data_IF_504498866463
#
_entry.id   IF_504498866463
#
_cell.length_a   1.000
_cell.length_b   1.000
_cell.length_c   1.000
_cell.angle_alpha   90.00
_cell.angle_beta   90.00
_cell.angle_gamma   90.00
#
_symmetry.space_group_name_H-M   'P 1'
#
loop_
_entity.id
_entity.type
_entity.pdbx_description
1 polymer ?
#
# COMPACT_ATOMS: atom_id res chain seq x y z
N UNK A 1 -14.65 -27.17 -36.17
CA UNK A 1 -13.27 -27.03 -35.27
C UNK A 1 -12.78 -26.09 -34.24
N UNK A 2 -14.08 -25.51 -33.47
CA UNK A 2 -13.73 -25.20 -32.30
C UNK A 2 -13.95 -25.68 -30.72
N UNK A 3 -14.21 -26.99 -30.47
CA UNK A 3 -14.43 -27.43 -29.74
C UNK A 3 -13.39 -27.94 -28.97
N UNK A 4 -12.46 -28.21 -29.20
CA UNK A 4 -10.82 -29.09 -28.77
C UNK A 4 -9.90 -27.44 -28.13
N UNK A 5 -9.96 -25.89 -29.00
CA UNK A 5 -9.53 -25.09 -28.53
C UNK A 5 -10.05 -24.72 -27.02
N UNK A 6 -11.39 -24.63 -26.64
CA UNK A 6 -11.80 -24.64 -24.96
C UNK A 6 -11.66 -25.08 -24.13
N UNK A 7 -11.22 -26.66 -24.59
CA UNK A 7 -10.85 -27.62 -23.22
C UNK A 7 -9.32 -27.55 -23.03
N UNK A 8 -8.56 -27.11 -23.65
CA UNK A 8 -6.78 -26.61 -23.80
C UNK A 8 -7.49 -25.64 -23.01
N UNK A 9 -7.96 -24.52 -23.18
CA UNK A 9 -7.84 -23.05 -22.76
C UNK A 9 -8.55 -23.37 -20.88
N UNK A 10 -9.50 -24.51 -20.76
CA UNK A 10 -9.53 -24.47 -19.48
C UNK A 10 -8.51 -25.25 -18.68
N UNK A 11 -7.59 -26.34 -19.23
CA UNK A 11 -6.88 -27.03 -18.91
C UNK A 11 -5.71 -25.92 -17.94
N UNK A 12 -5.47 -25.40 -19.48
CA UNK A 12 -4.05 -24.38 -19.33
C UNK A 12 -4.55 -23.21 -17.77
N UNK A 13 -6.03 -22.23 -18.24
CA UNK A 13 -6.58 -21.63 -16.93
C UNK A 13 -6.87 -22.58 -15.28
N UNK A 14 -6.68 -23.51 -15.22
CA UNK A 14 -7.10 -24.36 -14.01
C UNK A 14 -5.41 -24.67 -13.68
N UNK A 15 -4.24 -24.84 -14.60
CA UNK A 15 -2.99 -25.21 -13.93
C UNK A 15 -2.15 -23.85 -13.73
N UNK A 16 -2.85 -22.55 -14.14
CA UNK A 16 -2.45 -20.95 -13.87
C UNK A 16 -2.85 -20.74 -12.60
N UNK A 17 -4.33 -21.25 -12.02
CA UNK A 17 -5.29 -20.93 -10.49
C UNK A 17 -4.27 -22.11 -9.97
N UNK A 18 -4.18 -22.93 -9.93
CA UNK A 18 -3.37 -23.93 -9.05
C UNK A 18 -2.03 -23.49 -8.73
N UNK A 19 -1.13 -23.22 -9.52
CA UNK A 19 0.24 -22.83 -9.70
C UNK A 19 0.06 -21.30 -8.74
N UNK A 20 -0.75 -20.21 -9.06
CA UNK A 20 -0.81 -18.92 -8.63
C UNK A 20 -1.50 -19.59 -6.77
N UNK A 21 -2.03 -20.58 -6.51
CA UNK A 21 -2.88 -20.54 -4.89
C UNK A 21 -1.74 -21.47 -4.10
N UNK A 22 -0.17 -21.82 -4.98
CA UNK A 22 1.22 -22.81 -4.59
C UNK A 22 1.69 -22.00 -4.27
N UNK A 23 1.62 -20.83 -4.87
CA UNK A 23 2.57 -19.65 -5.04
C UNK A 23 2.48 -18.47 -4.10
N UNK A 24 1.06 -18.55 -4.11
CA UNK A 24 0.76 -17.13 -2.94
C UNK A 24 1.30 -16.46 -1.71
N UNK A 25 1.84 -17.49 -1.22
CA UNK A 25 2.94 -16.72 -0.03
C UNK A 25 3.94 -16.24 -0.54
N UNK A 26 4.81 -16.48 -1.40
CA UNK A 26 5.27 -16.00 -1.96
C UNK A 26 5.16 -14.72 -3.36
N UNK A 27 4.00 -14.94 -3.93
CA UNK A 27 3.62 -13.71 -4.39
C UNK A 27 3.29 -12.65 -4.00
N UNK A 28 2.85 -12.23 -2.59
CA UNK A 28 2.82 -11.33 -1.60
C UNK A 28 4.36 -9.97 -1.67
N UNK A 29 5.39 -10.76 -1.28
CA UNK A 29 6.63 -10.10 -1.26
C UNK A 29 6.88 -9.62 -2.87
N UNK A 30 6.22 -10.35 -4.20
CA UNK A 30 6.95 -10.09 -5.06
C UNK A 30 5.55 -9.04 -6.18
N UNK A 31 4.45 -8.73 -5.40
CA UNK A 31 3.79 -8.11 -5.80
C UNK A 31 3.87 -6.56 -4.93
N UNK A 32 4.82 -6.86 -3.90
CA UNK A 32 4.89 -5.19 -3.11
C UNK A 32 6.02 -4.48 -3.99
N UNK A 33 7.22 -5.45 -4.43
CA UNK A 33 8.32 -5.35 -4.73
C UNK A 33 7.99 -4.97 -6.57
N UNK A 34 7.27 -5.64 -7.17
CA UNK A 34 6.63 -4.64 -8.35
C UNK A 34 5.91 -3.65 -8.19
N UNK A 35 5.41 -3.32 -7.23
CA UNK A 35 4.58 -1.95 -7.23
C UNK A 35 5.74 -1.17 -6.64
N UNK A 36 6.80 -1.29 -6.17
CA UNK A 36 7.95 -0.23 -5.85
C UNK A 36 8.63 -0.11 -6.99
N UNK A 37 8.93 -1.02 -8.19
CA UNK A 37 9.58 -1.33 -9.11
C UNK A 37 8.71 0.04 -10.20
N UNK A 38 7.75 -0.32 -10.35
CA UNK A 38 6.75 0.51 -10.97
C UNK A 38 6.90 1.86 -10.89
N UNK A 39 6.96 2.20 -9.36
CA UNK A 39 6.86 3.79 -8.94
C UNK A 39 8.21 4.70 -8.90
N UNK A 40 9.42 3.31 -9.00
CA UNK A 40 11.20 3.62 -9.06
C UNK A 40 11.26 3.97 -10.48
N UNK A 41 10.43 3.38 -11.32
CA UNK A 41 11.11 3.37 -12.65
C UNK A 41 11.23 4.22 -13.15
N UNK A 42 10.58 5.48 -13.45
CA UNK A 42 10.06 6.38 -13.74
C UNK A 42 11.12 7.53 -13.49
N UNK A 43 11.56 7.57 -12.52
CA UNK A 43 13.06 8.15 -11.21
C UNK A 43 13.82 7.83 -12.29
N UNK A 44 14.21 5.85 -12.46
CA UNK A 44 15.16 5.88 -12.88
C UNK A 44 15.52 6.08 -14.55
N UNK A 45 14.50 6.18 -15.44
CA UNK A 45 14.62 6.68 -16.56
C UNK A 45 14.75 8.08 -16.52
N UNK A 46 14.44 8.83 -15.70
CA UNK A 46 15.53 10.50 -15.95
C UNK A 46 16.36 9.88 -15.58
N UNK A 47 16.95 9.71 -14.30
CA UNK A 47 18.32 9.23 -14.31
C UNK A 47 19.28 8.69 -15.38
N UNK A 48 19.13 8.10 -16.13
CA UNK A 48 19.20 7.48 -17.41
C UNK A 48 19.53 8.52 -18.27
N UNK A 49 17.97 9.18 -18.43
CA UNK A 49 18.34 10.91 -19.67
C UNK A 49 19.21 11.40 -19.46
N UNK A 50 19.81 11.58 -18.07
CA UNK A 50 20.52 12.58 -17.65
C UNK A 50 22.21 11.90 -18.50
N UNK A 51 22.48 10.73 -18.75
CA UNK A 51 23.74 9.87 -19.19
C UNK A 51 24.58 8.99 -18.11
N UNK A 52 23.59 8.48 -16.94
CA UNK A 52 23.73 7.10 -16.53
C UNK A 52 23.55 5.85 -17.09
N UNK A 53 24.64 5.17 -16.71
CA UNK A 53 23.40 3.66 -16.80
C UNK A 53 23.09 3.23 -16.71
N UNK A 54 21.32 2.68 -16.78
CA UNK A 54 20.41 2.18 -16.32
C UNK A 54 20.85 1.33 -14.47
N UNK A 55 22.10 0.13 -14.53
CA UNK A 55 22.22 0.11 -13.21
C UNK A 55 22.63 0.95 -12.31
N UNK A 56 23.39 2.05 -12.15
CA UNK A 56 23.43 2.80 -11.59
C UNK A 56 22.28 3.93 -11.31
N UNK A 57 21.72 4.35 -12.34
CA UNK A 57 20.45 5.54 -12.15
C UNK A 57 19.75 4.22 -11.27
N UNK A 58 18.97 2.68 -11.60
CA UNK A 58 18.44 2.07 -10.47
C UNK A 58 18.81 2.11 -9.16
N UNK A 59 20.39 1.65 -9.28
CA UNK A 59 20.83 1.92 -7.43
C UNK A 59 20.75 3.60 -6.77
N UNK A 60 20.66 4.02 -7.72
CA UNK A 60 20.44 5.60 -7.23
C UNK A 60 19.43 6.08 -6.15
N UNK A 61 18.39 5.30 -7.30
CA UNK A 61 17.05 5.31 -7.03
C UNK A 61 16.26 4.48 -5.89
N UNK A 62 16.81 3.48 -5.89
CA UNK A 62 16.88 1.92 -4.60
C UNK A 62 17.27 3.08 -3.02
N UNK A 63 18.50 3.26 -3.41
CA UNK A 63 19.23 3.83 -2.30
C UNK A 63 18.29 4.81 -2.11
N UNK A 64 18.32 5.82 -2.62
CA UNK A 64 17.28 7.21 -2.35
C UNK A 64 15.51 6.57 -1.80
N UNK A 65 14.93 5.92 -2.39
CA UNK A 65 13.99 5.71 -1.87
C UNK A 65 13.75 4.91 -0.97
N UNK A 66 14.76 3.81 -0.65
CA UNK A 66 14.66 3.10 0.79
C UNK A 66 14.99 4.38 1.95
N UNK A 67 16.26 4.93 1.87
CA UNK A 67 16.80 6.15 2.60
C UNK A 67 15.26 7.00 3.04
N UNK A 68 14.32 7.41 2.55
CA UNK A 68 13.35 8.60 2.54
C UNK A 68 12.48 7.49 3.29
N UNK A 69 12.12 6.53 2.48
CA UNK A 69 11.29 5.00 3.15
C UNK A 69 11.41 5.36 4.66
N UNK A 70 12.68 5.23 5.15
CA UNK A 70 13.41 4.55 6.46
C UNK A 70 13.17 5.78 7.16
N UNK A 71 13.50 6.95 6.82
CA UNK A 71 13.28 8.51 7.20
C UNK A 71 11.66 8.58 7.25
N UNK A 72 10.82 8.38 6.61
CA UNK A 72 9.25 8.46 7.27
C UNK A 72 9.16 7.34 7.61
N UNK A 73 9.30 6.26 7.78
CA UNK A 73 9.30 5.65 9.03
C UNK A 73 9.86 5.72 10.31
N UNK A 74 10.62 6.05 10.55
CA UNK A 74 11.43 6.32 11.49
C UNK A 74 10.83 8.20 12.28
N UNK A 75 10.94 8.43 11.83
CA UNK A 75 9.84 10.36 11.97
C UNK A 75 8.80 10.26 12.54
N UNK A 76 7.89 9.95 11.00
CA UNK A 76 6.24 9.62 11.38
C UNK A 76 5.41 8.68 11.81
N UNK A 77 6.00 7.24 12.55
CA UNK A 77 5.40 6.82 13.44
C UNK A 77 5.20 7.02 14.85
N UNK A 78 6.22 7.17 14.89
CA UNK A 78 6.68 7.76 16.54
C UNK A 78 5.76 9.19 16.73
N UNK A 79 5.74 10.05 15.68
CA UNK A 79 5.38 11.64 15.58
C UNK A 79 3.70 10.92 15.68
N UNK A 80 2.83 10.12 14.39
CA UNK A 80 1.67 9.68 14.84
C UNK A 80 1.39 9.16 16.25
N UNK A 81 2.35 8.11 16.55
CA UNK A 81 2.11 7.33 18.01
C UNK A 81 1.70 8.30 19.22
N UNK A 82 2.81 9.57 18.98
CA UNK A 82 2.56 10.76 19.95
C UNK A 82 1.25 11.68 19.72
N UNK A 83 0.74 11.97 18.80
CA UNK A 83 -0.52 12.31 17.85
C UNK A 83 -1.96 11.93 18.81
N UNK A 84 -1.47 10.27 18.64
CA UNK A 84 -2.95 9.53 19.05
C UNK A 84 -3.17 9.19 20.16
N UNK A 85 -1.68 9.08 21.18
CA UNK A 85 -1.71 9.43 22.79
C UNK A 85 -2.50 10.96 22.94
N UNK A 86 -1.84 11.59 22.67
CA UNK A 86 -2.42 13.35 22.35
C UNK A 86 -3.82 13.32 22.69
N UNK A 87 -4.62 12.48 21.25
CA UNK A 87 -5.87 13.22 20.78
C UNK A 87 -6.92 11.63 21.93
N UNK A 88 -6.10 11.07 22.37
CA UNK A 88 -7.19 9.85 23.23
C UNK A 88 -6.65 10.55 24.51
N UNK A 89 -5.67 11.32 25.12
CA UNK A 89 -5.95 12.16 26.55
C UNK A 89 -7.04 13.55 26.03
N UNK A 90 -7.08 13.71 25.24
CA UNK A 90 -7.69 15.00 24.80
C UNK A 90 -9.51 14.52 24.52
N UNK A 91 -9.51 13.37 24.28
CA UNK A 91 -11.44 12.88 23.95
C UNK A 91 -12.16 13.22 25.17
N UNK A 92 -11.71 13.24 26.68
CA UNK A 92 -12.65 13.15 27.71
C UNK A 92 -12.86 15.10 27.43
N UNK A 93 -12.00 15.82 27.52
CA UNK A 93 -12.06 17.38 27.44
C UNK A 93 -13.17 17.59 26.32
N UNK A 94 -13.13 16.96 25.15
CA UNK A 94 -14.16 17.65 24.10
C UNK A 94 -15.48 16.70 24.23
N UNK A 95 -15.21 15.21 25.08
CA UNK A 95 -16.76 14.86 25.42
C UNK A 95 -17.39 16.19 26.94
N UNK A 96 -16.27 16.41 27.37
CA UNK A 96 -17.04 17.50 28.73
C UNK A 96 -17.54 18.56 27.80
N UNK A 97 -16.20 19.15 26.88
CA UNK A 97 -17.37 20.72 26.07
C UNK A 97 -18.38 20.17 25.23
N UNK A 98 -18.55 18.79 24.46
CA UNK A 98 -20.26 18.63 24.16
C UNK A 98 -20.82 18.59 25.31
N UNK A 99 -20.79 18.20 26.45
CA UNK A 99 -21.55 18.30 27.43
C UNK A 99 -22.43 19.65 28.14
N UNK A 100 -21.20 20.03 28.42
CA UNK A 100 -21.56 21.45 28.92
C UNK A 100 -21.47 22.91 28.12
N UNK A 101 -21.16 22.80 27.25
CA UNK A 101 -21.33 24.19 25.74
C UNK A 101 -22.51 23.01 24.67
N UNK A 102 -21.80 22.33 23.99
CA UNK A 102 -22.80 22.30 22.72
C UNK A 102 -24.40 21.67 22.89
N UNK A 103 -24.28 20.71 24.24
CA UNK A 103 -25.74 20.27 23.98
C UNK A 103 -26.83 21.40 24.96
N UNK A 104 -26.30 22.31 25.71
CA UNK A 104 -27.58 23.01 26.44
C UNK A 104 -27.92 24.21 25.30
N UNK A 105 -26.68 24.47 24.21
CA UNK A 105 -27.08 25.65 23.21
C UNK A 105 -27.50 24.93 22.34
N UNK A 106 -27.49 23.78 22.09
CA UNK A 106 -28.52 23.18 20.96
C UNK A 106 -30.07 23.00 21.59
N UNK A 107 -30.02 22.40 22.54
CA UNK A 107 -31.21 22.31 23.42
C UNK A 107 -32.36 23.22 23.51
N UNK A 108 -31.26 25.13 23.67
CA UNK A 108 -32.27 26.20 24.03
C UNK A 108 -32.22 26.72 22.21
N UNK A 109 -32.24 26.12 21.38
CA UNK A 109 -32.23 26.67 19.96
C UNK A 109 -33.58 25.84 19.58
N UNK A 110 -33.81 24.14 19.81
CA UNK A 110 -34.70 23.28 19.28
C UNK A 110 -35.74 22.95 20.20
N UNK A 111 -35.39 23.37 21.40
CA UNK A 111 -36.58 22.96 22.45
C UNK A 111 -36.39 21.05 22.98
N UNK A 112 -35.58 20.44 22.83
CA UNK A 112 -35.54 19.08 22.63
C UNK A 112 -34.60 18.41 23.75
N UNK A 113 -35.30 18.12 24.97
CA UNK A 113 -34.22 17.78 25.82
C UNK A 113 -33.36 15.94 25.16
N UNK A 114 -32.43 16.30 24.70
CA UNK A 114 -31.19 15.58 24.86
C UNK A 114 -30.83 14.61 26.38
N UNK A 115 -31.91 13.86 26.72
CA UNK A 115 -31.72 12.97 27.68
C UNK A 115 -30.24 12.38 28.05
N UNK A 116 -29.24 11.98 28.71
CA UNK A 116 -27.84 12.17 28.97
C UNK A 116 -27.29 10.99 27.40
N UNK A 117 -27.28 11.78 26.68
CA UNK A 117 -26.47 11.17 25.76
C UNK A 117 -25.28 10.24 25.92
N UNK A 118 -25.38 8.71 25.61
CA UNK A 118 -24.09 7.59 26.57
C UNK A 118 -23.06 8.30 25.84
N UNK A 119 -22.05 9.07 25.83
CA UNK A 119 -21.18 9.21 25.56
C UNK A 119 -20.32 8.62 25.79
N UNK A 120 -20.21 8.18 27.53
CA UNK A 120 -19.14 7.07 27.44
C UNK A 120 -19.33 5.94 26.96
N UNK A 121 -20.27 5.34 26.38
CA UNK A 121 -20.08 4.40 25.07
C UNK A 121 -19.56 4.42 24.19
N UNK A 122 -19.48 5.83 23.19
CA UNK A 122 -18.59 6.61 22.11
C UNK A 122 -17.28 6.67 22.81
N UNK A 123 -17.32 6.80 23.58
CA UNK A 123 -15.59 7.10 24.12
C UNK A 123 -15.07 6.19 24.00
N UNK A 124 -15.76 5.14 24.87
CA UNK A 124 -15.17 3.49 25.38
C UNK A 124 -14.90 3.22 23.61
N UNK A 125 -15.96 3.07 23.07
CA UNK A 125 -15.74 2.44 21.51
C UNK A 125 -14.67 3.09 21.09
N UNK A 126 -14.10 4.78 20.71
CA UNK A 126 -13.01 5.47 20.35
C UNK A 126 -11.54 4.49 21.09
N UNK A 127 -11.30 4.97 22.31
CA UNK A 127 -10.48 4.59 22.68
C UNK A 127 -10.00 3.17 22.46
N UNK A 128 -10.81 2.07 22.66
CA UNK A 128 -10.58 0.55 22.30
C UNK A 128 -10.31 0.48 21.04
N UNK A 129 -10.74 0.93 20.14
CA UNK A 129 -10.79 0.72 18.45
C UNK A 129 -9.44 1.26 17.62
N UNK A 130 -8.72 2.04 18.52
CA UNK A 130 -7.58 2.41 18.30
C UNK A 130 -6.25 1.70 19.09
N UNK A 131 -6.84 1.78 20.32
CA UNK A 131 -5.82 0.48 21.02
C UNK A 131 -5.85 -0.56 20.90
N UNK A 132 -6.68 -1.56 19.73
CA UNK A 132 -7.32 -2.73 19.26
C UNK A 132 -6.29 -3.07 18.34
N UNK A 133 -6.30 -1.71 17.15
CA UNK A 133 -5.21 -1.93 16.15
C UNK A 133 -3.32 -1.94 16.75
N UNK A 134 -2.87 -1.03 17.73
CA UNK A 134 -1.81 -0.86 18.33
C UNK A 134 -1.70 -2.57 19.07
N UNK A 135 -2.73 -3.41 20.00
CA UNK A 135 -2.29 -4.41 20.25
C UNK A 135 -2.11 -5.28 19.68
N UNK A 136 -3.25 -5.45 18.43
CA UNK A 136 -3.19 -6.54 17.23
C UNK A 136 -1.67 -6.14 16.80
N UNK A 137 -1.33 -5.62 16.50
CA UNK A 137 0.57 -4.90 15.65
C UNK A 137 1.22 -5.72 16.59
N UNK A 138 0.72 -5.28 18.23
CA UNK A 138 1.85 -5.83 19.27
C UNK A 138 2.43 -7.65 19.34
N UNK A 139 0.35 -8.05 19.06
CA UNK A 139 0.61 -9.15 19.88
C UNK A 139 0.88 -10.21 18.47
N UNK A 140 0.74 -9.76 17.15
CA UNK A 140 1.04 -10.54 15.80
C UNK A 140 3.24 -10.07 16.18
N UNK A 141 3.41 -9.31 16.43
CA UNK A 141 4.86 -8.99 16.27
C UNK A 141 5.84 -10.05 17.34
N UNK A 142 4.78 -10.10 18.71
CA UNK A 142 5.13 -11.23 19.81
C UNK A 142 5.13 -12.71 19.14
N UNK A 143 4.00 -12.75 18.26
CA UNK A 143 3.66 -13.96 17.84
C UNK A 143 4.51 -14.43 17.02
N UNK A 144 5.22 -13.41 15.68
CA UNK A 144 6.21 -13.45 15.07
C UNK A 144 7.81 -13.96 15.64
N UNK A 145 7.81 -13.03 16.52
CA UNK A 145 8.82 -13.29 17.70
C UNK A 145 9.46 -14.08 18.32
N UNK A 146 8.25 -15.65 19.19
CA UNK A 146 7.95 -16.42 20.17
C UNK A 146 7.76 -17.46 18.93
N UNK A 147 7.64 -17.62 17.72
CA UNK A 147 7.58 -18.72 16.87
C UNK A 147 8.88 -18.53 16.19
N UNK A 148 10.33 -19.41 15.99
CA UNK A 148 11.12 -19.44 15.50
C UNK A 148 10.57 -19.67 14.09
N UNK A 149 9.78 -20.29 13.64
CA UNK A 149 9.65 -20.58 11.59
C UNK A 149 9.14 -19.31 11.43
N UNK A 150 7.94 -18.68 12.03
CA UNK A 150 7.15 -17.58 11.96
C UNK A 150 8.15 -16.55 11.29
N UNK A 151 9.13 -16.58 12.80
CA UNK A 151 9.95 -15.41 12.59
C UNK A 151 11.42 -15.61 11.39
N UNK A 152 11.76 -16.69 11.24
CA UNK A 152 12.37 -17.13 9.45
C UNK A 152 11.57 -16.88 8.59
N UNK A 153 10.35 -16.95 8.49
CA UNK A 153 9.52 -17.40 7.34
C UNK A 153 9.10 -15.22 7.19
N UNK A 154 9.50 -14.64 8.37
CA UNK A 154 9.00 -13.09 8.02
C UNK A 154 10.39 -12.47 7.62
N UNK A 155 11.14 -13.36 8.50
CA UNK A 155 12.51 -12.30 8.04
C UNK A 155 12.76 -12.40 6.25
N UNK A 156 12.76 -14.10 5.52
CA UNK A 156 12.41 -14.52 4.61
C UNK A 156 12.03 -13.33 3.74
N UNK A 157 10.60 -13.00 3.85
CA UNK A 157 9.51 -12.45 3.28
C UNK A 157 10.32 -10.73 3.25
N UNK A 158 10.69 -10.12 4.40
CA UNK A 158 10.61 -9.03 4.31
C UNK A 158 12.10 -8.40 3.86
N UNK A 159 13.06 -9.63 3.75
CA UNK A 159 14.09 -9.45 2.51
C UNK A 159 14.14 -9.45 1.17
N UNK A 160 13.05 -10.93 1.03
CA UNK A 160 12.45 -10.59 -0.78
C UNK A 160 12.01 -9.76 -1.10
N UNK A 161 10.97 -8.34 -0.43
CA UNK A 161 10.90 -7.62 -1.03
C UNK A 161 12.04 -6.41 -1.68
N UNK A 162 12.88 -5.91 -0.74
CA UNK A 162 13.95 -5.34 -1.34
C UNK A 162 14.26 -5.66 -2.95
N UNK A 163 14.91 -7.19 -2.34
CA UNK A 163 15.76 -8.02 -3.35
C UNK A 163 14.78 -7.62 -4.59
N UNK A 164 13.45 -8.39 -4.39
CA UNK A 164 12.47 -8.40 -5.86
C UNK A 164 12.37 -7.52 -6.46
N UNK A 165 12.12 -6.13 -5.44
CA UNK A 165 11.82 -4.60 -5.93
C UNK A 165 13.12 -4.36 -6.48
N UNK A 166 14.59 -4.67 -6.10
CA UNK A 166 15.45 -3.90 -6.90
C UNK A 166 16.05 -4.81 -8.29
N UNK A 167 15.43 -5.78 -8.58
CA UNK A 167 16.11 -6.32 -9.58
C UNK A 167 14.76 -6.39 -10.84
N UNK A 168 13.24 -5.93 -10.17
CA UNK A 168 12.67 -5.92 -10.83
C UNK A 168 12.91 -4.07 -11.31
N UNK A 169 13.30 -3.25 -10.90
CA UNK A 169 13.40 -2.20 -11.11
C UNK A 169 14.13 -1.86 -12.04
N UNK A 170 15.72 -2.73 -12.24
CA UNK A 170 16.73 -2.63 -12.97
C UNK A 170 16.19 -3.22 -14.38
N UNK A 171 15.57 -4.40 -14.40
CA UNK A 171 14.89 -5.36 -15.52
C UNK A 171 13.80 -4.88 -15.92
N UNK A 172 13.03 -3.72 -15.72
CA UNK A 172 11.87 -3.97 -15.77
C UNK A 172 11.52 -3.50 -17.49
N UNK A 173 11.52 -2.99 -17.86
CA UNK A 173 11.75 -2.21 -19.27
C UNK A 173 12.08 -3.77 -20.51
N UNK A 174 12.89 -4.52 -20.01
CA UNK A 174 12.91 -6.10 -20.11
C UNK A 174 11.74 -7.04 -20.03
N UNK A 175 11.56 -6.91 -18.63
CA UNK A 175 10.14 -7.39 -18.32
C UNK A 175 9.07 -7.32 -19.32
N UNK A 176 8.75 -5.76 -19.04
CA UNK A 176 7.55 -5.01 -19.91
C UNK A 176 7.83 -5.85 -21.56
N UNK A 177 9.02 -5.41 -22.11
CA UNK A 177 8.99 -5.91 -23.79
C UNK A 177 8.69 -7.38 -23.74
N UNK A 178 9.17 -8.50 -22.82
CA UNK A 178 8.65 -9.73 -23.05
C UNK A 178 7.64 -9.94 -22.71
N UNK A 179 7.25 -9.16 -21.64
CA UNK A 179 5.75 -9.51 -21.34
C UNK A 179 4.58 -9.34 -22.73
N UNK A 180 4.88 -8.43 -23.60
CA UNK A 180 4.79 -8.11 -24.61
C UNK A 180 4.66 -8.60 -25.92
N UNK A 181 5.65 -9.58 -25.86
CA UNK A 181 5.85 -10.43 -26.75
C UNK A 181 4.64 -11.39 -26.18
N UNK A 182 4.48 -12.03 -25.14
CA UNK A 182 3.17 -13.00 -24.84
C UNK A 182 1.92 -12.44 -25.35
N UNK A 183 1.69 -11.04 -26.04
CA UNK A 183 0.42 -11.00 -25.96
C UNK A 183 0.06 -11.59 -27.44
N UNK A 184 -0.78 -11.99 -27.86
CA UNK A 184 -1.45 -12.66 -29.39
C UNK A 184 -1.05 -11.53 -30.21
N UNK A 185 -0.46 -10.88 -31.42
CA UNK A 185 -0.83 -9.91 -31.93
C UNK A 185 -1.61 -9.18 -32.84
N UNK A 186 -2.71 -10.08 -32.39
CA UNK A 186 -4.75 -9.24 -32.48
C UNK A 186 -4.44 -8.31 -31.69
N UNK A 187 -4.05 -8.19 -30.52
CA UNK A 187 -4.62 -7.82 -29.32
C UNK A 187 -3.24 -6.40 -28.90
N UNK A 188 -1.79 -7.48 -29.25
CA UNK A 188 -0.67 -6.49 -28.78
C UNK A 188 -1.11 -4.96 -28.93
N UNK A 189 -1.56 -4.52 -30.02
CA UNK A 189 -1.87 -3.07 -30.39
C UNK A 189 -2.80 -2.29 -29.38
N UNK A 190 -3.80 -3.00 -29.29
CA UNK A 190 -4.60 -2.25 -28.21
C UNK A 190 -4.42 -2.37 -26.73
N UNK A 191 -3.60 -3.59 -26.50
CA UNK A 191 -3.47 -3.68 -25.06
C UNK A 191 -1.87 -2.45 -24.55
N UNK A 192 -1.38 -1.93 -25.46
CA UNK A 192 -0.54 -1.34 -25.30
C UNK A 192 -0.53 0.13 -25.31
N UNK A 193 -1.88 0.19 -26.31
CA UNK A 193 -2.35 1.75 -26.74
C UNK A 193 -3.39 1.90 -25.06
N UNK A 194 -3.82 1.09 -24.50
CA UNK A 194 -4.77 1.23 -23.46
C UNK A 194 -3.64 0.90 -22.23
N UNK A 195 -2.68 0.56 -21.85
CA UNK A 195 -2.16 0.48 -20.75
C UNK A 195 -1.24 2.10 -20.72
N UNK A 196 -0.69 2.72 -22.04
CA UNK A 196 -0.50 3.71 -22.06
C UNK A 196 -1.70 5.21 -21.86
N UNK A 197 -2.66 4.51 -22.07
CA UNK A 197 -4.03 5.93 -21.54
C UNK A 197 -3.88 5.78 -20.74
N UNK A 198 -4.12 4.35 -19.99
CA UNK A 198 -3.59 4.79 -18.42
C UNK A 198 -2.41 5.21 -17.37
N UNK A 199 -1.40 4.99 -18.00
CA UNK A 199 -0.37 5.71 -17.57
C UNK A 199 -0.20 7.40 -17.65
N UNK A 200 -0.55 7.71 -18.85
CA UNK A 200 -0.62 9.43 -18.96
C UNK A 200 -1.85 9.70 -18.20
N UNK A 201 -2.94 8.94 -18.33
CA UNK A 201 -4.47 9.29 -17.16
C UNK A 201 -4.10 9.74 -15.31
N UNK A 202 -3.05 8.52 -14.81
CA UNK A 202 -2.62 8.27 -13.55
C UNK A 202 -1.72 9.46 -13.43
N UNK A 203 -0.60 9.81 -14.86
CA UNK A 203 0.31 11.14 -14.40
C UNK A 203 -0.53 12.35 -14.65
N UNK A 204 -1.45 12.83 -15.33
CA UNK A 204 -2.37 13.76 -15.34
C UNK A 204 -2.89 13.75 -14.04
N UNK A 205 -4.25 13.40 -12.97
CA UNK A 205 -4.19 13.29 -12.21
C UNK A 205 -3.27 13.88 -10.91
N UNK A 206 -1.72 12.51 -10.94
CA UNK A 206 -0.90 13.31 -9.76
C UNK A 206 -0.82 14.54 -10.05
N UNK A 207 -0.59 15.03 -11.03
CA UNK A 207 -0.14 16.40 -11.24
C UNK A 207 -0.72 17.65 -11.05
N UNK A 208 -2.19 16.85 -11.48
CA UNK A 208 -3.14 18.34 -10.50
C UNK A 208 -3.47 17.69 -9.16
N UNK A 209 -3.09 17.03 -8.11
CA UNK A 209 -3.12 16.65 -7.27
C UNK A 209 -2.19 17.35 -6.61
N UNK A 210 -1.15 17.24 -6.77
CA UNK A 210 0.38 17.75 -6.71
C UNK A 210 -0.09 19.23 -6.69
N UNK A 211 -0.56 20.41 -8.22
CA UNK A 211 -0.82 21.43 -8.20
C UNK A 211 -2.16 21.67 -7.33
N UNK A 212 -2.98 21.32 -7.05
CA UNK A 212 -3.96 21.32 -5.96
C UNK A 212 -3.25 21.58 -4.76
N UNK A 213 -2.86 20.33 -4.37
CA UNK A 213 -2.17 20.26 -2.80
C UNK A 213 -0.82 21.47 -2.54
N UNK A 214 -0.21 21.63 -3.70
CA UNK A 214 1.63 23.19 -3.33
C UNK A 214 0.42 24.25 -3.55
#
# INVERSE_FOLDING_TARGET
MSESTNRWSWIALFCVVALVYLLSPILSPFIVGALLAYLGDPLADRFESLGLRRTTAVILVFVGFFTVMLLVVILLVPMLGQQVETFSRNIPKVLDWVREVALPMVSGIVGIEFGEVSLAQGRDWMLNGWQFAGDYIQSAAMQITTSSLAFVTAVVNLALIPVVAFYLLRDWDLMVARLRELLPRRIEKEAVSLAADCDEMLGAFLKGQVLVMA
#
